data_IF_552443764990
#
_entry.id   IF_552443764990
#
_cell.length_a   1.000
_cell.length_b   1.000
_cell.length_c   1.000
_cell.angle_alpha   90.00
_cell.angle_beta   90.00
_cell.angle_gamma   90.00
#
_symmetry.space_group_name_H-M   'P 1'
#
loop_
_entity.id
_entity.type
_entity.pdbx_description
1 polymer ?
#
# COMPACT_ATOMS: atom_id res chain seq x y z
N UNK A 1 13.28 -12.88 -1.92
CA UNK A 1 13.47 -11.98 -2.30
C UNK A 1 14.21 -11.53 -2.05
N UNK A 2 15.44 -11.38 -2.36
CA UNK A 2 16.35 -10.62 -1.36
C UNK A 2 15.58 -8.64 -1.51
N UNK A 3 15.86 -8.74 -0.07
CA UNK A 3 15.92 -7.21 0.40
C UNK A 3 16.60 -6.16 -0.22
N UNK A 4 15.86 -5.57 -0.94
CA UNK A 4 16.68 -4.25 -1.83
C UNK A 4 17.52 -3.13 -0.41
N UNK A 5 17.30 -3.55 0.59
CA UNK A 5 17.31 -2.33 1.66
C UNK A 5 16.48 -1.48 1.80
N UNK A 6 16.17 -1.41 2.78
CA UNK A 6 15.39 -0.87 4.09
C UNK A 6 14.74 0.53 3.49
N UNK A 7 15.67 1.33 3.00
CA UNK A 7 15.69 2.29 1.90
C UNK A 7 15.08 2.35 0.38
N UNK A 8 15.04 1.03 0.13
CA UNK A 8 14.83 0.98 -1.27
C UNK A 8 13.01 0.57 -1.13
N UNK A 9 13.05 -0.17 -0.06
CA UNK A 9 11.83 -0.85 0.32
C UNK A 9 10.87 0.58 0.71
N UNK A 10 10.77 1.07 1.36
CA UNK A 10 10.42 2.52 1.52
C UNK A 10 10.00 3.02 0.50
N UNK A 11 10.81 3.30 -0.22
CA UNK A 11 10.34 4.02 -1.58
C UNK A 11 9.68 3.32 -2.51
N UNK A 12 9.71 1.92 -2.58
CA UNK A 12 8.56 1.20 -3.19
C UNK A 12 7.24 1.11 -2.28
N UNK A 13 7.23 1.28 -1.46
CA UNK A 13 6.24 1.04 -0.59
C UNK A 13 5.14 2.42 -1.01
N UNK A 14 6.30 3.52 -0.79
CA UNK A 14 5.39 4.74 -1.30
C UNK A 14 4.87 5.19 -2.62
N UNK A 15 5.72 4.45 -3.81
CA UNK A 15 5.37 4.29 -5.00
C UNK A 15 4.08 3.71 -5.30
N UNK A 16 4.07 2.33 -4.87
CA UNK A 16 2.88 1.47 -5.00
C UNK A 16 1.45 1.98 -4.28
N UNK A 17 1.89 2.33 -2.91
CA UNK A 17 0.73 3.08 -2.63
C UNK A 17 -0.11 4.34 -3.01
N UNK A 18 0.84 5.13 -3.42
CA UNK A 18 0.30 6.30 -4.87
C UNK A 18 -0.50 5.56 -5.70
N UNK A 19 0.09 4.53 -6.09
CA UNK A 19 -0.76 3.77 -6.97
C UNK A 19 -1.74 2.45 -7.03
N UNK A 20 -1.69 1.90 -6.20
CA UNK A 20 -2.89 1.70 -5.14
C UNK A 20 -4.18 2.56 -4.81
N UNK A 21 -3.99 3.86 -3.94
CA UNK A 21 -4.77 4.57 -3.60
C UNK A 21 -5.65 5.50 -5.02
N UNK A 22 -4.68 5.77 -6.34
CA UNK A 22 -5.21 5.82 -7.45
C UNK A 22 -5.62 5.17 -8.09
N UNK A 23 -5.93 3.61 -7.94
CA UNK A 23 -6.86 2.62 -8.37
C UNK A 23 -8.35 2.82 -7.54
N UNK A 24 -8.28 2.57 -6.54
CA UNK A 24 -9.52 2.94 -5.40
C UNK A 24 -10.09 3.91 -5.64
N UNK A 25 -9.92 5.40 -6.03
CA UNK A 25 -10.15 6.30 -6.70
C UNK A 25 -11.01 6.30 -7.96
N UNK A 26 -10.45 5.38 -8.65
CA UNK A 26 -10.93 4.49 -9.98
C UNK A 26 -12.28 4.04 -9.99
N UNK A 27 -12.11 3.23 -9.27
CA UNK A 27 -13.10 1.93 -9.08
C UNK A 27 -14.55 3.18 -8.04
N UNK A 28 -13.58 3.62 -7.48
CA UNK A 28 -15.01 4.34 -6.55
C UNK A 28 -15.85 5.27 -7.72
N UNK A 29 -15.40 5.44 -8.57
CA UNK A 29 -16.16 6.24 -9.71
C UNK A 29 -17.41 5.44 -10.56
N UNK A 30 -17.06 4.21 -10.63
CA UNK A 30 -17.25 3.49 -11.54
C UNK A 30 -18.11 1.71 -10.52
N UNK A 31 -17.76 2.05 -9.16
CA UNK A 31 -18.47 1.03 -8.68
C UNK A 31 -19.03 1.05 -7.12
N UNK A 32 -20.59 1.46 -7.38
CA UNK A 32 -21.00 1.82 -6.07
C UNK A 32 -21.44 0.65 -4.85
N UNK A 33 -21.43 -0.16 -5.16
CA UNK A 33 -22.05 -1.48 -4.66
C UNK A 33 -20.73 -2.01 -3.46
N UNK A 34 -19.46 -1.29 -3.97
CA UNK A 34 -18.49 -1.57 -3.23
C UNK A 34 -17.86 -0.41 -2.40
N UNK A 35 -18.59 0.82 -2.27
CA UNK A 35 -17.93 1.93 -1.70
C UNK A 35 -17.16 2.10 -0.61
N UNK A 36 -18.18 1.72 0.39
CA UNK A 36 -17.23 1.49 1.89
C UNK A 36 -16.18 0.46 2.06
N UNK A 37 -15.88 -0.23 0.91
CA UNK A 37 -14.74 -1.07 1.25
C UNK A 37 -13.74 -0.65 -0.02
N UNK A 38 -14.02 0.42 -0.84
CA UNK A 38 -13.13 1.08 -1.59
C UNK A 38 -12.46 2.21 -0.72
N UNK A 39 -13.43 3.14 -0.06
CA UNK A 39 -13.04 3.65 0.82
C UNK A 39 -12.29 3.13 2.16
N UNK A 40 -12.56 2.48 2.61
CA UNK A 40 -11.39 2.06 3.69
C UNK A 40 -10.24 1.49 2.93
N UNK A 41 -10.55 0.81 1.95
CA UNK A 41 -8.72 0.29 1.75
C UNK A 41 -8.34 1.80 1.51
N UNK A 42 -8.93 2.82 0.62
CA UNK A 42 -7.55 4.08 0.00
C UNK A 42 -7.76 4.50 1.07
N UNK A 43 -8.20 4.23 2.23
CA UNK A 43 -7.84 5.46 3.38
C UNK A 43 -6.21 4.60 4.21
N UNK A 44 -6.57 3.30 4.11
CA UNK A 44 -5.69 2.64 4.70
C UNK A 44 -4.08 2.41 4.15
N UNK A 45 -4.75 2.65 2.44
CA UNK A 45 -3.06 2.91 2.15
C UNK A 45 -2.86 4.30 1.81
N UNK A 46 -3.48 5.16 2.28
CA UNK A 46 -3.09 6.47 2.50
C UNK A 46 -2.14 6.48 3.33
N UNK A 47 -2.81 6.59 4.39
CA UNK A 47 -2.38 6.05 6.01
C UNK A 47 -0.70 5.21 5.51
N UNK A 48 -0.83 4.35 5.40
CA UNK A 48 0.18 3.49 5.11
C UNK A 48 1.53 4.31 4.52
N UNK A 49 1.15 4.48 3.53
CA UNK A 49 1.62 5.78 2.57
C UNK A 49 2.67 7.16 3.21
N UNK A 50 1.84 7.38 4.25
CA UNK A 50 2.20 8.41 5.13
C UNK A 50 3.66 8.07 6.13
N UNK A 51 2.90 6.92 7.12
CA UNK A 51 3.77 6.52 7.99
C UNK A 51 5.58 5.87 6.75
N UNK A 52 5.06 5.53 5.81
CA UNK A 52 6.30 5.17 4.58
C UNK A 52 7.50 6.23 4.51
N UNK A 53 6.25 7.69 4.37
CA UNK A 53 7.13 9.26 4.06
C UNK A 53 8.14 9.55 5.21
N UNK A 54 7.36 9.23 6.51
CA UNK A 54 7.84 9.25 7.82
C UNK A 54 9.07 8.85 7.84
N UNK A 55 9.35 7.57 7.75
CA UNK A 55 10.30 7.01 7.55
C UNK A 55 11.28 7.02 6.99
N UNK A 56 10.96 7.70 5.26
CA UNK A 56 11.59 8.04 4.24
C UNK A 56 12.78 9.51 5.13
N UNK A 57 11.81 10.19 5.22
CA UNK A 57 12.15 10.95 6.00
C UNK A 57 13.37 11.08 7.12
N UNK A 58 13.18 9.88 7.91
CA UNK A 58 13.92 9.80 9.17
C UNK A 58 15.70 9.11 8.68
N UNK A 59 15.26 8.15 7.91
CA UNK A 59 16.28 7.93 6.85
C UNK A 59 17.36 8.36 6.33
N UNK A 60 16.96 10.01 6.31
CA UNK A 60 17.52 11.10 5.96
C UNK A 60 18.33 11.68 7.19
N UNK A 61 17.96 11.95 8.38
CA UNK A 61 18.40 12.10 9.57
C UNK A 61 19.77 11.32 10.27
N UNK A 62 20.31 12.10 11.04
CA UNK A 62 21.71 11.51 11.80
C UNK A 62 21.35 10.20 12.62
N UNK A 63 20.20 9.98 12.67
CA UNK A 63 19.76 8.11 13.17
C UNK A 63 19.23 7.44 12.23
N UNK A 64 19.37 7.88 10.85
CA UNK A 64 19.16 7.15 9.79
C UNK A 64 19.47 5.76 9.21
N UNK A 65 20.93 5.74 9.68
CA UNK A 65 21.88 4.86 10.06
C UNK A 65 21.41 3.57 10.65
N UNK A 66 20.89 3.69 11.58
CA UNK A 66 20.40 2.76 12.18
C UNK A 66 19.08 2.06 12.02
N UNK A 67 18.11 2.82 11.96
CA UNK A 67 16.91 2.51 11.04
C UNK A 67 17.13 1.80 9.80
N UNK A 68 18.36 1.99 9.24
CA UNK A 68 18.76 1.23 7.76
C UNK A 68 18.98 -0.14 8.50
N UNK A 69 19.80 -0.52 9.25
CA UNK A 69 20.06 -1.91 10.00
C UNK A 69 19.08 -2.18 10.75
N UNK A 70 17.73 -1.36 10.67
CA UNK A 70 16.65 -2.38 11.71
C UNK A 70 16.18 -3.93 10.69
N UNK A 71 16.43 -4.80 10.75
CA UNK A 71 15.52 -5.91 10.22
C UNK A 71 13.81 -6.10 10.93
N UNK A 72 13.62 -5.87 11.64
CA UNK A 72 12.22 -5.44 12.11
C UNK A 72 11.69 -4.58 11.06
N UNK A 73 12.35 -3.69 10.62
CA UNK A 73 11.65 -2.74 9.61
C UNK A 73 11.53 -3.19 7.98
N UNK A 74 12.94 -3.41 8.00
CA UNK A 74 13.41 -4.16 6.68
C UNK A 74 12.28 -5.50 6.38
N UNK A 75 12.15 -6.32 7.50
CA UNK A 75 10.86 -7.21 7.43
C UNK A 75 9.10 -6.81 6.99
N UNK A 76 9.05 -5.86 8.31
CA UNK A 76 7.78 -5.20 7.87
C UNK A 76 7.63 -4.56 6.59
N UNK A 77 8.51 -3.83 6.20
CA UNK A 77 8.53 -3.12 4.62
C UNK A 77 8.04 -4.38 3.36
N UNK A 78 9.34 -5.51 3.48
CA UNK A 78 9.06 -6.46 2.67
C UNK A 78 7.42 -6.99 2.89
N UNK A 79 7.10 -7.38 3.63
CA UNK A 79 5.28 -7.40 3.74
C UNK A 79 4.79 -6.66 3.21
N UNK A 80 4.54 -5.39 3.80
CA UNK A 80 3.10 -4.86 2.98
C UNK A 80 3.80 -4.54 1.05
N UNK A 81 5.26 -4.40 0.65
CA UNK A 81 5.68 -4.24 -0.49
C UNK A 81 5.15 -5.75 -1.20
N UNK A 82 4.83 -6.88 -0.64
CA UNK A 82 4.48 -8.07 -1.45
C UNK A 82 3.12 -7.77 -1.55
N UNK A 83 2.49 -7.30 0.13
CA UNK A 83 0.94 -6.96 -0.71
C UNK A 83 0.61 -5.88 -0.77
N UNK A 84 0.58 -4.86 -1.41
CA UNK A 84 1.11 -3.64 -2.18
C UNK A 84 0.72 -4.32 -3.71
N UNK A 85 2.50 -5.30 -3.86
CA UNK A 85 2.31 -5.54 -5.37
C UNK A 85 0.63 -6.49 -5.71
N UNK A 86 1.09 -7.25 -5.29
CA UNK A 86 -0.62 -8.42 -5.04
C UNK A 86 -1.78 -7.22 -5.45
N UNK A 87 -2.19 -6.57 -4.20
CA UNK A 87 -3.12 -5.53 -4.26
C UNK A 87 -3.27 -4.95 -6.46
N UNK A 88 -2.45 -4.01 -6.04
CA UNK A 88 -2.03 -3.82 -7.40
C UNK A 88 -2.15 -4.39 -8.57
N UNK A 89 -1.93 -5.52 -8.61
CA UNK A 89 -2.08 -6.51 -9.82
C UNK A 89 -3.74 -6.55 -9.80
N UNK A 90 -4.42 -7.16 -8.85
CA UNK A 90 -5.59 -7.34 -8.79
C UNK A 90 -6.37 -6.02 -8.88
N UNK A 91 -6.13 -4.80 -8.56
CA UNK A 91 -6.42 -3.93 -9.12
C UNK A 91 -6.51 -3.24 -10.27
N UNK A 92 -5.34 -3.73 -10.97
CA UNK A 92 -5.57 -3.44 -12.47
C UNK A 92 -6.74 -3.83 -13.68
N UNK A 93 -7.31 -2.34 -14.17
CA UNK A 93 -8.53 -3.36 -14.87
C UNK A 93 -7.37 -4.01 -16.11
N UNK A 94 -7.95 -4.98 -16.67
CA UNK A 94 -7.22 -6.05 -17.72
C UNK A 94 -7.19 -5.11 -18.54
N UNK A 95 -6.22 -5.30 -19.29
CA UNK A 95 -5.79 -4.80 -20.78
C UNK A 95 -6.81 -4.63 -21.72
N UNK A 96 -8.02 -5.55 -22.05
CA UNK A 96 -8.56 -5.44 -22.76
C UNK A 96 -9.60 -4.47 -22.52
N UNK A 97 -9.82 -4.41 -21.51
CA UNK A 97 -10.80 -3.06 -21.03
C UNK A 97 -10.06 -1.70 -21.50
N UNK A 98 -9.24 -1.40 -21.85
CA UNK A 98 -8.33 -0.40 -22.61
C UNK A 98 -9.08 0.01 -23.60
N UNK A 99 -9.16 -0.79 -24.38
CA UNK A 99 -9.35 -1.01 -25.66
C UNK A 99 -10.92 -0.82 -26.08
N UNK A 100 -12.01 -1.32 -25.14
CA UNK A 100 -13.18 -1.44 -25.15
C UNK A 100 -13.86 0.16 -24.84
N UNK A 101 -12.86 0.63 -24.02
CA UNK A 101 -13.65 1.70 -23.59
C UNK A 101 -14.11 2.67 -24.28
N UNK A 102 -13.52 3.08 -25.19
CA UNK A 102 -14.31 3.97 -26.94
C UNK A 102 -15.65 3.96 -27.10
N UNK A 103 -16.34 2.45 -27.04
CA UNK A 103 -17.51 2.30 -27.04
C UNK A 103 -18.14 1.50 -26.03
N UNK A 104 -18.76 2.52 -25.24
CA UNK A 104 -20.16 2.15 -24.13
C UNK A 104 -19.64 1.33 -22.95
N UNK A 105 -19.90 2.03 -21.91
CA UNK A 105 -20.34 1.35 -20.40
C UNK A 105 -19.89 0.46 -20.29
N UNK A 106 -19.07 -0.47 -19.61
CA UNK A 106 -18.85 -1.44 -19.05
C UNK A 106 -18.03 -0.91 -17.59
N UNK A 107 -18.74 -1.14 -16.79
CA UNK A 107 -18.00 -1.36 -15.76
C UNK A 107 -17.26 -1.70 -14.60
N UNK A 108 -16.39 -0.97 -14.04
CA UNK A 108 -15.24 -1.98 -13.88
C UNK A 108 -15.82 -2.76 -12.24
N UNK A 109 -15.38 -4.01 -12.32
CA UNK A 109 -15.59 -5.12 -11.33
C UNK A 109 -14.82 -5.01 -10.45
N UNK A 110 -15.28 -4.77 -9.07
CA UNK A 110 -14.65 -4.80 -7.87
C UNK A 110 -14.35 -6.15 -7.53
N UNK A 111 -12.92 -6.76 -7.84
CA UNK A 111 -12.08 -7.79 -7.30
C UNK A 111 -11.77 -8.57 -6.41
N UNK A 112 -12.72 -7.74 -5.06
CA UNK A 112 -12.51 -8.23 -3.44
C UNK A 112 -14.02 -8.36 -2.81
N UNK A 113 -14.06 -9.53 -2.25
CA UNK A 113 -14.87 -9.48 -1.30
C UNK A 113 -14.71 -9.03 0.08
N UNK A 114 -15.96 -8.47 0.98
CA UNK A 114 -15.65 -7.68 2.29
C UNK A 114 -14.45 -8.45 2.81
N UNK A 115 -14.60 -9.70 3.27
CA UNK A 115 -13.71 -10.44 3.92
C UNK A 115 -12.13 -10.56 3.75
N UNK A 116 -11.94 -10.78 1.89
CA UNK A 116 -10.43 -10.16 1.86
C UNK A 116 -10.21 -8.89 1.62
N UNK A 117 -11.09 -7.85 1.69
CA UNK A 117 -10.65 -6.30 2.43
C UNK A 117 -10.06 -6.11 3.39
N UNK A 118 -11.10 -6.94 4.64
CA UNK A 118 -10.66 -7.03 5.43
C UNK A 118 -9.56 -7.61 6.21
N UNK A 119 -8.74 -8.53 5.78
CA UNK A 119 -8.12 -9.26 5.58
C UNK A 119 -6.90 -8.15 5.61
N UNK A 120 -7.23 -7.85 4.12
CA UNK A 120 -5.99 -6.29 3.35
C UNK A 120 -5.91 -5.72 4.69
N UNK A 121 -6.93 -4.94 5.07
CA UNK A 121 -6.50 -3.62 6.20
C UNK A 121 -6.03 -4.16 7.45
N UNK A 122 -5.97 -5.70 8.26
CA UNK A 122 -5.75 -5.96 8.94
C UNK A 122 -3.94 -6.34 8.99
N UNK A 123 -3.87 -6.91 8.13
CA UNK A 123 -2.41 -7.04 7.64
C UNK A 123 -1.61 -5.51 7.39
N UNK A 124 -2.42 -4.54 6.84
CA UNK A 124 -1.39 -3.06 7.00
C UNK A 124 -1.37 -2.61 7.85
N UNK A 125 -2.96 -2.52 8.69
CA UNK A 125 -2.39 -1.72 10.26
C UNK A 125 -1.57 -2.59 11.51
N UNK A 126 -1.51 -3.81 10.92
CA UNK A 126 0.09 -4.41 11.74
C UNK A 126 0.64 -4.03 11.26
N UNK A 127 1.09 -4.24 10.39
CA UNK A 127 2.82 -3.62 9.58
C UNK A 127 2.91 -2.18 9.82
N UNK A 128 1.79 -1.23 9.77
CA UNK A 128 1.79 -0.05 10.25
C UNK A 128 2.06 0.25 11.69
N UNK A 129 1.69 -0.67 12.72
CA UNK A 129 2.25 -0.70 14.26
C UNK A 129 3.40 -1.24 14.32
N UNK A 130 3.88 -2.21 13.67
CA UNK A 130 5.52 -2.60 13.97
C UNK A 130 6.18 -1.71 13.39
N UNK A 131 5.73 -0.83 12.18
CA UNK A 131 7.02 0.19 11.75
C UNK A 131 6.44 1.54 12.92
N UNK A 132 5.83 1.39 13.01
CA UNK A 132 5.84 3.13 14.64
C UNK A 132 6.00 2.52 14.99
N UNK A 133 5.85 1.04 15.99
CA UNK A 133 6.58 0.83 17.33
C UNK A 133 8.37 1.00 16.96
N UNK A 134 8.96 0.53 15.89
CA UNK A 134 10.15 0.54 15.56
C UNK A 134 10.54 2.35 15.86
N UNK A 135 9.90 2.97 14.97
CA UNK A 135 9.98 5.21 15.24
C UNK A 135 10.63 4.98 16.36
N UNK A 136 9.60 4.46 17.71
CA UNK A 136 9.67 5.08 18.76
C UNK A 136 10.74 4.60 19.39
N UNK A 137 11.05 3.06 19.29
CA UNK A 137 12.15 2.58 19.80
C UNK A 137 13.37 2.93 19.27
N UNK A 138 13.63 3.46 18.24
CA UNK A 138 14.87 4.23 17.71
C UNK A 138 15.02 5.78 17.79
N UNK A 139 13.87 6.33 19.02
CA UNK A 139 13.82 7.71 19.10
C UNK A 139 14.31 7.63 20.86
N UNK A 140 14.19 6.67 21.62
CA UNK A 140 14.98 6.57 22.93
C UNK A 140 16.44 5.83 23.14
#
# INVERSE_FOLDING_TARGET
>A
MEGLGVVANVIAVVDLSVKVASLCLQYAKDVRNAAADIERLHEEVTNLRRISEDVQSLLKSPNGKRLEKSQNLDDALGRVLVRLTELKERLKPSTTYKAISRMGFRALKWPFNRSEVEQLLQEFRRCTQTISLTLQVDQT
#
